data_IF_694784695553
#
_entry.id   IF_694784695553
#
_cell.length_a   1.000
_cell.length_b   1.000
_cell.length_c   1.000
_cell.angle_alpha   90.00
_cell.angle_beta   90.00
_cell.angle_gamma   90.00
#
_symmetry.space_group_name_H-M   'P 1'
#
loop_
_entity.id
_entity.type
_entity.pdbx_description
1 polymer ?
#
# COMPACT_ATOMS: atom_id res chain seq x y z
N UNK A 1 -7.96 64.96 40.43
CA UNK A 1 -7.70 64.86 39.35
C UNK A 1 -7.11 63.94 38.98
N UNK A 2 -7.02 62.61 38.12
CA UNK A 2 -6.47 62.16 36.96
C UNK A 2 -5.23 61.65 37.94
N UNK A 3 -4.85 60.37 37.86
CA UNK A 3 -4.71 58.93 37.26
C UNK A 3 -3.48 58.42 35.63
N UNK A 4 -2.41 58.30 36.10
CA UNK A 4 -1.60 57.59 35.20
C UNK A 4 -1.34 55.80 35.80
N UNK A 5 -1.21 55.17 35.99
CA UNK A 5 -1.53 54.07 34.41
C UNK A 5 -0.06 53.81 33.70
N UNK A 6 0.85 52.88 34.32
CA UNK A 6 1.51 52.08 33.18
C UNK A 6 1.32 50.83 33.71
N UNK A 7 0.57 50.20 32.17
CA UNK A 7 0.08 48.95 31.92
C UNK A 7 1.55 48.40 31.46
N UNK A 8 1.18 46.98 32.12
CA UNK A 8 2.34 46.24 31.28
C UNK A 8 2.05 45.27 30.45
N UNK A 9 2.20 45.57 29.06
CA UNK A 9 1.48 44.57 28.23
C UNK A 9 2.19 42.90 27.84
N UNK A 10 1.65 42.09 28.63
CA UNK A 10 1.93 40.99 28.93
C UNK A 10 1.55 40.16 26.92
N UNK A 11 2.95 40.00 26.35
CA UNK A 11 3.09 39.49 25.27
C UNK A 11 2.70 37.95 25.29
N UNK A 12 1.44 37.84 24.74
CA UNK A 12 1.04 36.50 23.97
C UNK A 12 2.18 35.56 23.53
N UNK A 13 3.16 34.67 23.46
CA UNK A 13 3.98 33.54 22.76
C UNK A 13 2.25 32.85 21.77
N UNK A 14 1.96 33.24 20.70
CA UNK A 14 1.36 32.42 20.15
C UNK A 14 1.96 31.18 19.74
N UNK A 15 2.29 29.75 20.40
CA UNK A 15 2.24 28.59 20.00
C UNK A 15 2.00 28.37 18.95
N UNK A 16 2.20 28.44 17.60
CA UNK A 16 1.66 28.20 16.38
C UNK A 16 1.59 26.58 16.73
N UNK A 17 0.41 25.76 16.84
CA UNK A 17 -0.20 24.51 16.31
C UNK A 17 -0.04 24.45 15.68
N UNK A 18 1.26 23.70 14.74
CA UNK A 18 1.50 23.18 13.27
C UNK A 18 0.19 22.02 13.11
N UNK A 19 -0.78 22.51 12.54
CA UNK A 19 -1.77 21.83 11.97
C UNK A 19 -1.08 20.69 11.15
N UNK A 20 -0.45 19.57 11.80
CA UNK A 20 -0.25 18.41 10.49
C UNK A 20 -1.96 18.12 9.29
N UNK A 21 -2.07 18.54 8.73
CA UNK A 21 -2.89 18.38 7.65
C UNK A 21 -3.49 16.69 7.32
N UNK A 22 -4.10 16.24 8.42
CA UNK A 22 -4.82 14.84 8.47
C UNK A 22 -5.19 14.27 7.31
N UNK A 23 -4.20 14.19 6.36
CA UNK A 23 -4.77 13.71 4.98
C UNK A 23 -5.62 12.66 5.06
N UNK A 24 -7.36 13.24 4.58
CA UNK A 24 -8.36 12.43 4.83
C UNK A 24 -8.63 11.00 3.82
N UNK A 25 -7.66 11.01 2.82
CA UNK A 25 -7.82 10.04 1.70
C UNK A 25 -6.70 8.79 1.82
N UNK A 26 -7.49 7.55 1.67
CA UNK A 26 -7.07 6.06 2.50
C UNK A 26 -5.51 6.32 1.27
N UNK A 27 -4.32 5.15 1.70
CA UNK A 27 -3.51 5.23 0.53
C UNK A 27 -4.24 4.44 -0.70
N UNK A 28 -5.29 3.83 -0.80
CA UNK A 28 -6.37 3.37 -2.10
C UNK A 28 -6.10 4.51 -2.75
N UNK A 29 -7.22 5.51 -2.31
CA UNK A 29 -7.54 6.70 -3.40
C UNK A 29 -6.46 7.91 -4.17
N UNK A 30 -5.16 7.50 -3.25
CA UNK A 30 -3.90 8.63 -3.50
C UNK A 30 -3.24 7.39 -4.91
N UNK A 31 -3.05 6.06 -4.92
CA UNK A 31 -2.49 5.27 -5.69
C UNK A 31 -3.00 5.05 -6.79
N UNK A 32 -4.56 5.16 -6.49
CA UNK A 32 -5.67 4.53 -7.73
C UNK A 32 -5.20 6.21 -8.89
N UNK A 33 -5.41 7.08 -7.93
CA UNK A 33 -5.12 8.49 -9.13
C UNK A 33 -3.91 8.34 -9.99
N UNK A 34 -3.07 7.52 -9.66
CA UNK A 34 -1.85 7.56 -10.13
C UNK A 34 -1.94 5.87 -11.39
N UNK A 35 -3.20 5.47 -11.28
CA UNK A 35 -3.67 4.50 -12.23
C UNK A 35 -2.92 2.97 -11.96
N UNK A 36 -2.54 2.87 -10.24
CA UNK A 36 -2.51 1.90 -9.93
C UNK A 36 -3.37 1.04 -9.17
N UNK A 37 -3.55 -0.37 -9.42
CA UNK A 37 -4.55 -1.02 -8.47
C UNK A 37 -3.98 -1.34 -7.07
N UNK A 38 -4.82 -1.59 -6.31
CA UNK A 38 -4.32 -1.70 -5.33
C UNK A 38 -4.73 -2.99 -4.69
N UNK A 39 -3.90 -4.16 -4.42
CA UNK A 39 -4.18 -5.32 -3.96
C UNK A 39 -3.93 -5.68 -2.87
N UNK A 40 -4.42 -6.80 -2.02
CA UNK A 40 -4.47 -6.94 -0.68
C UNK A 40 -3.97 -8.89 -0.92
N UNK A 41 -3.05 -9.14 0.06
CA UNK A 41 -2.15 -8.39 0.80
C UNK A 41 -0.67 -7.82 -0.22
N UNK A 42 -0.49 -6.86 0.41
CA UNK A 42 0.67 -5.95 -0.48
C UNK A 42 2.23 -7.33 -0.77
N UNK A 43 2.21 -7.71 -0.09
CA UNK A 43 3.48 -8.95 0.48
C UNK A 43 3.56 -10.14 -0.58
N UNK A 44 2.24 -9.96 -1.27
CA UNK A 44 2.28 -11.03 -2.69
C UNK A 44 2.09 -10.61 -3.94
N UNK A 45 2.35 -9.45 -4.22
CA UNK A 45 2.63 -8.98 -5.40
C UNK A 45 3.62 -9.23 -6.55
N UNK A 46 2.94 -9.71 -8.01
CA UNK A 46 3.62 -10.08 -8.81
C UNK A 46 4.76 -8.44 -9.23
N UNK A 47 6.04 -8.74 -9.93
CA UNK A 47 6.77 -7.88 -9.84
C UNK A 47 6.62 -7.21 -11.20
N UNK A 48 7.02 -6.12 -11.70
CA UNK A 48 7.27 -5.83 -12.91
C UNK A 48 7.74 -7.01 -14.38
N UNK A 49 7.40 -6.92 -15.22
CA UNK A 49 7.24 -8.20 -16.34
C UNK A 49 6.14 -9.21 -15.86
N UNK A 50 5.63 -9.60 -15.02
CA UNK A 50 5.01 -10.53 -14.75
C UNK A 50 3.75 -10.72 -15.61
N UNK A 51 3.06 -11.84 -16.16
CA UNK A 51 2.29 -12.00 -16.94
C UNK A 51 0.73 -12.51 -16.21
N UNK A 52 0.20 -11.99 -15.72
CA UNK A 52 -1.24 -12.27 -14.84
C UNK A 52 -2.73 -12.28 -15.04
N UNK A 53 -3.15 -12.91 -14.50
CA UNK A 53 -4.68 -12.49 -15.05
C UNK A 53 -5.80 -12.10 -13.48
N UNK A 54 -6.26 -11.51 -13.74
CA UNK A 54 -7.42 -10.76 -12.63
C UNK A 54 -8.62 -11.85 -12.02
N UNK A 55 -8.85 -11.51 -10.64
CA UNK A 55 -10.20 -12.26 -9.98
C UNK A 55 -10.58 -11.33 -9.35
N UNK A 56 -12.10 -10.93 -8.95
CA UNK A 56 -12.62 -10.27 -7.83
C UNK A 56 -12.31 -11.41 -6.37
N UNK A 57 -12.09 -10.87 -5.60
CA UNK A 57 -11.90 -11.39 -4.39
C UNK A 57 -13.55 -11.33 -3.47
N UNK A 58 -13.93 -12.50 -3.23
CA UNK A 58 -15.42 -12.75 -2.83
C UNK A 58 -15.78 -12.58 -1.52
N UNK A 59 -15.08 -11.58 -0.63
CA UNK A 59 -15.02 -11.45 0.39
C UNK A 59 -15.32 -10.27 0.67
N UNK A 60 -14.76 -8.60 0.23
CA UNK A 60 -14.54 -7.93 0.64
C UNK A 60 -15.40 -6.68 -0.10
N UNK A 61 -16.17 -5.50 0.77
CA UNK A 61 -16.64 -4.93 0.03
C UNK A 61 -15.88 -3.99 -0.65
N UNK A 62 -16.07 -3.85 -2.21
CA UNK A 62 -15.54 -3.45 -3.34
C UNK A 62 -14.00 -3.07 -3.63
N UNK A 63 -13.69 -3.38 -4.86
CA UNK A 63 -12.94 -3.03 -5.44
C UNK A 63 -11.29 -4.07 -5.22
N UNK A 64 -11.79 -4.98 -3.93
CA UNK A 64 -9.79 -6.03 -4.10
C UNK A 64 -9.87 -6.64 -5.35
N UNK A 65 -8.87 -6.80 -6.20
CA UNK A 65 -8.87 -7.19 -7.33
C UNK A 65 -7.33 -8.38 -6.59
N UNK A 66 -7.76 -10.07 -7.02
CA UNK A 66 -6.68 -11.11 -7.06
C UNK A 66 -5.76 -11.37 -8.46
N UNK A 67 -4.58 -11.25 -8.21
CA UNK A 67 -3.77 -11.44 -9.64
C UNK A 67 -3.34 -12.89 -9.34
N UNK A 68 -3.51 -13.52 -10.24
CA UNK A 68 -2.77 -14.90 -10.13
C UNK A 68 -1.95 -14.84 -11.53
N UNK A 69 -0.55 -15.79 -11.52
CA UNK A 69 -0.17 -15.95 -12.51
C UNK A 69 -0.16 -16.49 -13.49
N UNK A 70 -0.42 -15.80 -15.42
CA UNK A 70 -0.67 -16.91 -16.04
C UNK A 70 0.03 -17.93 -16.13
N UNK A 71 1.49 -17.20 -16.35
CA UNK A 71 2.84 -18.39 -16.73
C UNK A 71 3.50 -17.99 -15.47
N UNK A 72 4.68 -19.19 -14.28
CA UNK A 72 4.77 -19.17 -13.35
C UNK A 72 6.26 -18.22 -13.44
N UNK A 73 7.08 -17.21 -12.67
CA UNK A 73 7.66 -16.52 -12.61
C UNK A 73 9.04 -17.17 -13.43
N UNK A 74 9.02 -18.50 -12.63
CA UNK A 74 10.36 -18.77 -13.25
C UNK A 74 10.37 -20.08 -14.59
N UNK A 75 9.51 -19.60 -14.99
CA UNK A 75 9.05 -19.73 -16.84
C UNK A 75 9.44 -18.87 -17.38
N UNK A 76 9.52 -17.78 -17.29
CA UNK A 76 9.46 -16.13 -17.69
C UNK A 76 11.15 -16.03 -17.79
N UNK A 77 11.38 -15.46 -19.03
CA UNK A 77 13.35 -14.65 -18.89
C UNK A 77 12.75 -13.16 -18.95
N UNK A 78 13.10 -13.05 -17.13
CA UNK A 78 13.62 -11.33 -17.49
C UNK A 78 14.77 -10.38 -17.53
N UNK A 79 14.64 -9.30 -17.95
CA UNK A 79 16.10 -8.46 -18.29
C UNK A 79 16.27 -8.02 -16.98
N UNK A 80 17.95 -8.32 -17.12
CA UNK A 80 18.47 -7.71 -15.35
C UNK A 80 17.92 -6.30 -15.37
N UNK A 81 17.81 -5.73 -16.05
CA UNK A 81 17.51 -4.46 -15.63
C UNK A 81 16.26 -3.64 -15.56
N UNK A 82 15.95 -3.13 -14.33
CA UNK A 82 14.58 -2.46 -14.09
C UNK A 82 15.31 -1.23 -14.29
N UNK A 83 14.00 -0.28 -14.49
CA UNK A 83 13.92 1.24 -14.16
C UNK A 83 13.50 1.42 -13.14
N UNK A 84 14.35 2.25 -11.98
CA UNK A 84 13.93 2.32 -10.66
C UNK A 84 14.03 4.01 -10.86
N UNK A 85 12.68 4.73 -10.36
CA UNK A 85 12.44 5.70 -9.83
C UNK A 85 12.00 5.88 -8.67
N UNK A 86 12.47 7.21 -8.13
CA UNK A 86 11.87 7.94 -6.45
C UNK A 86 10.27 7.86 -6.85
N UNK A 87 9.73 7.28 -6.02
CA UNK A 87 8.48 7.75 -5.44
C UNK A 87 7.80 9.28 -5.60
N UNK A 88 9.13 10.10 -5.34
CA UNK A 88 8.83 11.57 -4.94
C UNK A 88 8.60 12.10 -6.59
N UNK A 89 8.65 11.33 -7.61
CA UNK A 89 8.45 12.15 -9.11
C UNK A 89 6.97 12.06 -9.58
N UNK A 90 6.00 11.04 -8.38
CA UNK A 90 4.94 10.78 -8.72
C UNK A 90 3.84 12.05 -7.34
N UNK A 91 4.57 12.80 -6.76
CA UNK A 91 4.06 13.46 -5.50
C UNK A 91 3.86 12.95 -4.07
N UNK A 92 4.08 11.46 -4.71
CA UNK A 92 3.88 10.82 -3.14
C UNK A 92 4.57 11.14 -1.78
N UNK A 93 5.13 11.99 -2.18
CA UNK A 93 6.20 11.97 -0.97
C UNK A 93 5.70 12.46 -0.04
N UNK A 94 4.41 13.73 -0.66
CA UNK A 94 3.77 14.62 0.57
C UNK A 94 2.77 13.87 1.67
N UNK A 95 2.28 12.61 1.46
CA UNK A 95 1.61 11.98 1.76
C UNK A 95 2.03 10.88 2.35
N UNK A 96 2.83 10.43 2.59
CA UNK A 96 3.24 8.84 3.12
C UNK A 96 2.79 8.38 4.72
N UNK A 97 1.84 9.35 5.09
CA UNK A 97 1.81 8.53 6.32
C UNK A 97 -0.11 8.84 6.82
N UNK A 98 -0.75 8.16 6.97
CA UNK A 98 -2.14 7.90 7.03
C UNK A 98 -2.66 6.89 8.44
N UNK A 99 -3.27 7.74 9.05
CA UNK A 99 -4.10 7.61 10.29
C UNK A 99 -5.17 7.02 9.93
N UNK A 100 -5.42 5.74 10.52
CA UNK A 100 -6.49 5.14 10.47
C UNK A 100 -7.27 5.09 11.92
N UNK A 101 -8.46 5.89 12.35
CA UNK A 101 -8.85 5.81 13.22
C UNK A 101 -10.07 4.34 13.50
N UNK A 102 -10.84 4.79 15.18
CA UNK A 102 -11.13 3.51 15.23
C UNK A 102 -12.83 3.21 14.00
N UNK A 103 -12.95 4.44 13.53
CA UNK A 103 -14.64 4.00 12.44
C UNK A 103 -13.95 3.45 11.45
N UNK A 104 -12.49 4.41 10.86
CA UNK A 104 -11.58 3.87 10.13
C UNK A 104 -11.57 2.52 9.20
N UNK A 105 -11.19 1.85 10.45
CA UNK A 105 -10.77 0.31 10.81
C UNK A 105 -12.40 -0.56 10.70
N UNK A 106 -13.35 -0.04 11.57
CA UNK A 106 -14.28 -0.19 11.12
C UNK A 106 -14.98 -0.92 9.46
N UNK A 107 -14.76 0.29 9.31
CA UNK A 107 -14.91 0.19 7.62
C UNK A 107 -14.13 -0.32 6.55
N UNK A 108 -13.18 -0.90 7.28
CA UNK A 108 -12.51 -1.56 6.57
C UNK A 108 -12.50 -3.42 7.09
N UNK A 109 -13.45 -3.80 8.04
CA UNK A 109 -13.70 -5.01 8.50
C UNK A 109 -12.80 -5.36 9.63
N UNK A 110 -12.38 -4.51 9.85
CA UNK A 110 -11.15 -4.72 11.01
C UNK A 110 -11.88 -4.45 12.57
N UNK A 111 -13.13 -5.59 13.02
CA UNK A 111 -14.44 -4.63 14.10
C UNK A 111 -12.97 -4.91 15.33
N UNK A 112 -12.32 -6.06 15.61
CA UNK A 112 -11.46 -6.16 17.19
C UNK A 112 -10.10 -5.00 17.44
N UNK A 113 -9.65 -5.06 16.06
CA UNK A 113 -9.39 -3.60 16.06
C UNK A 113 -9.36 -2.50 16.14
N UNK A 114 -10.70 -2.20 15.70
CA UNK A 114 -11.50 -0.55 16.06
C UNK A 114 -11.91 -0.28 17.33
N UNK A 115 -12.20 -2.03 17.99
CA UNK A 115 -12.40 -1.66 19.75
C UNK A 115 -11.83 -1.33 20.82
N UNK A 116 -10.50 -2.39 20.31
CA UNK A 116 -9.11 -1.80 21.08
C UNK A 116 -8.35 -1.11 20.97
N UNK A 117 -7.98 -0.34 19.33
CA UNK A 117 -7.26 1.05 19.26
C UNK A 117 -8.13 2.17 19.18
N UNK A 118 -7.34 2.76 19.02
CA UNK A 118 -7.69 4.40 19.61
C UNK A 118 -7.36 4.60 17.49
N UNK A 119 -5.92 4.79 17.21
CA UNK A 119 -6.00 4.76 15.88
C UNK A 119 -4.37 3.98 15.28
N UNK A 120 -4.14 3.85 14.70
CA UNK A 120 -3.05 2.75 13.39
C UNK A 120 -2.36 3.95 12.77
N UNK A 121 -1.15 4.21 12.52
CA UNK A 121 -0.90 5.33 11.99
C UNK A 121 0.40 4.17 10.91
N UNK A 122 0.06 4.41 9.41
CA UNK A 122 0.59 3.60 8.72
C UNK A 122 1.87 4.57 8.08
N UNK A 123 3.47 3.93 7.75
CA UNK A 123 3.61 4.73 7.22
C UNK A 123 4.58 4.51 6.61
N UNK A 124 4.73 5.08 5.23
CA UNK A 124 5.34 4.44 3.89
C UNK A 124 7.29 4.85 4.02
N UNK A 125 7.93 3.95 3.63
CA UNK A 125 9.10 4.21 3.84
C UNK A 125 9.90 3.58 2.95
N UNK A 126 11.11 3.97 2.79
CA UNK A 126 11.93 3.66 1.25
C UNK A 126 10.83 3.32 -0.37
N UNK A 127 9.79 4.24 -0.47
CA UNK A 127 9.35 4.15 -1.88
C UNK A 127 10.05 4.59 -3.25
N UNK A 128 9.79 3.11 -3.72
CA UNK A 128 10.19 2.93 -5.26
C UNK A 128 9.53 2.55 -5.95
N UNK A 129 9.47 3.29 -7.27
CA UNK A 129 8.23 2.81 -8.40
C UNK A 129 9.70 1.52 -9.71
N UNK A 130 9.37 1.04 -9.87
CA UNK A 130 9.90 -0.07 -10.50
C UNK A 130 9.37 -0.51 -11.69
N UNK A 131 9.91 0.05 -12.66
CA UNK A 131 9.02 -0.32 -14.04
C UNK A 131 9.99 -1.29 -15.09
N UNK A 132 9.87 -1.76 -15.91
CA UNK A 132 10.07 -2.55 -17.42
C UNK A 132 10.30 -1.11 -18.26
N UNK A 133 10.58 -1.05 -19.32
CA UNK A 133 10.86 -0.43 -20.88
C UNK A 133 9.29 -1.13 -21.68
N UNK A 134 8.94 -0.35 -22.13
CA UNK A 134 7.98 -1.36 -23.38
C UNK A 134 8.57 -2.15 -24.08
N UNK A 135 9.94 -1.76 -24.51
CA UNK A 135 10.82 -2.77 -25.49
C UNK A 135 10.98 -4.31 -24.79
N UNK A 136 11.23 -4.22 -22.94
CA UNK A 136 11.62 -5.04 -22.13
C UNK A 136 10.63 -5.88 -22.36
N UNK A 137 9.52 -5.32 -21.80
CA UNK A 137 8.13 -6.02 -21.78
C UNK A 137 7.77 -6.75 -23.00
N UNK A 138 7.80 -6.11 -24.29
CA UNK A 138 7.79 -6.85 -25.02
C UNK A 138 8.94 -7.81 -25.43
N UNK A 139 10.02 -8.02 -25.10
CA UNK A 139 10.83 -9.00 -24.77
C UNK A 139 10.39 -10.02 -24.47
N UNK A 140 10.22 -9.59 -22.87
CA UNK A 140 9.44 -10.90 -22.10
C UNK A 140 8.19 -11.58 -22.69
N UNK A 141 7.39 -10.85 -23.59
CA UNK A 141 6.15 -11.93 -23.99
C UNK A 141 6.58 -12.85 -25.53
N UNK A 142 7.56 -12.32 -26.05
CA UNK A 142 8.33 -12.59 -26.92
C UNK A 142 9.48 -14.15 -26.55
N UNK A 143 9.60 -13.91 -25.29
CA UNK A 143 10.71 -15.20 -24.37
C UNK A 143 9.88 -16.16 -24.33
N UNK A 144 8.54 -16.64 -23.93
CA UNK A 144 7.88 -17.41 -23.68
C UNK A 144 7.63 -18.65 -24.28
N UNK A 145 8.17 -19.80 -23.68
CA UNK A 145 7.72 -21.39 -23.94
C UNK A 145 6.04 -21.55 -24.65
N UNK A 146 6.43 -22.61 -25.69
CA UNK A 146 5.27 -22.71 -25.64
C UNK A 146 3.92 -23.02 -25.04
N UNK A 147 4.05 -23.52 -23.86
CA UNK A 147 2.90 -23.40 -22.89
C UNK A 147 2.71 -22.31 -22.35
N UNK A 148 3.78 -21.17 -22.06
CA UNK A 148 3.10 -20.27 -21.47
C UNK A 148 2.56 -19.20 -22.73
N UNK A 149 2.81 -19.18 -23.74
CA UNK A 149 2.65 -18.90 -24.95
C UNK A 149 0.75 -19.07 -25.46
N UNK A 150 0.59 -20.41 -25.15
CA UNK A 150 -0.95 -20.86 -24.92
C UNK A 150 -1.72 -20.22 -23.73
N UNK A 151 -1.06 -20.71 -22.45
CA UNK A 151 -1.78 -20.25 -21.41
C UNK A 151 -2.36 -18.75 -21.64
N UNK A 152 -1.11 -17.88 -22.39
CA UNK A 152 -1.40 -16.35 -22.51
C UNK A 152 -2.59 -16.07 -23.44
N UNK A 153 -2.68 -16.70 -24.62
CA UNK A 153 -3.24 -16.66 -25.82
C UNK A 153 -5.31 -16.99 -24.99
N UNK A 154 -4.93 -17.77 -24.19
CA UNK A 154 -6.62 -18.69 -24.15
C UNK A 154 -7.12 -17.44 -23.21
N UNK A 155 -6.24 -16.34 -22.24
CA UNK A 155 -6.61 -15.59 -21.64
C UNK A 155 -6.98 -14.22 -22.07
N UNK A 156 -5.60 -14.30 -23.29
CA UNK A 156 -6.49 -13.03 -23.98
C UNK A 156 -7.25 -13.06 -24.33
N UNK A 157 -8.25 -14.09 -25.38
CA UNK A 157 -9.32 -14.94 -25.66
C UNK A 157 -10.69 -14.53 -25.08
N UNK A 158 -10.33 -14.23 -23.36
CA UNK A 158 -11.15 -14.17 -22.41
C UNK A 158 -10.87 -12.55 -22.19
N UNK A 159 -10.33 -11.50 -22.45
CA UNK A 159 -9.78 -10.40 -22.16
C UNK A 159 -9.47 -10.23 -20.73
N UNK A 160 -9.01 -11.04 -20.31
CA UNK A 160 -8.28 -11.30 -18.78
C UNK A 160 -6.76 -11.74 -19.02
N UNK A 161 -5.88 -11.32 -19.69
CA UNK A 161 -4.68 -11.23 -19.74
C UNK A 161 -3.79 -9.85 -19.46
N UNK A 162 -3.36 -9.96 -18.38
CA UNK A 162 -1.95 -8.34 -18.63
C UNK A 162 -1.13 -9.08 -17.96
N UNK A 163 -0.07 -7.48 -18.13
CA UNK A 163 1.70 -7.46 -17.96
C UNK A 163 1.77 -6.56 -16.66
N UNK A 164 2.10 -6.57 -15.81
CA UNK A 164 2.67 -5.87 -14.65
C UNK A 164 3.85 -4.60 -15.10
N UNK A 165 3.15 -3.80 -15.91
CA UNK A 165 4.01 -3.03 -16.26
C UNK A 165 5.22 -2.17 -15.37
N UNK A 166 4.47 -1.74 -13.95
CA UNK A 166 5.02 -1.22 -13.10
C UNK A 166 4.65 -1.45 -11.66
N UNK A 167 5.32 -1.60 -10.64
CA UNK A 167 5.06 -1.85 -9.07
C UNK A 167 5.56 -0.52 -8.73
N UNK A 168 4.90 -0.46 -7.88
CA UNK A 168 5.02 0.80 -6.62
C UNK A 168 5.52 -0.42 -5.11
N UNK A 169 6.88 0.23 -4.82
CA UNK A 169 7.18 -0.71 -3.25
C UNK A 169 7.77 -0.06 -2.52
N UNK A 170 7.97 -0.29 -1.40
CA UNK A 170 8.06 0.58 0.03
C UNK A 170 7.94 -0.27 1.07
N UNK A 171 8.77 0.24 2.11
CA UNK A 171 8.88 -0.21 3.50
C UNK A 171 7.42 0.28 4.55
N UNK A 172 7.07 -0.60 5.13
CA UNK A 172 5.47 -0.22 5.88
C UNK A 172 5.66 -0.15 7.28
N UNK A 173 5.58 1.27 7.83
CA UNK A 173 5.33 1.46 9.66
C UNK A 173 4.29 1.67 10.05
N UNK A 174 3.99 0.31 11.07
CA UNK A 174 2.93 0.54 11.98
C UNK A 174 2.94 0.92 13.08
N UNK A 175 1.97 1.81 13.80
CA UNK A 175 2.42 2.28 15.06
C UNK A 175 0.91 2.15 15.10
N UNK A 176 0.59 1.40 16.38
CA UNK A 176 -0.63 1.38 17.21
C UNK A 176 -0.77 1.84 18.26
N UNK A 177 -1.62 2.54 18.11
CA UNK A 177 -1.99 3.39 19.87
C UNK A 177 -3.94 3.00 20.41
N UNK A 178 -3.32 2.35 21.41
CA UNK A 178 -4.44 1.34 22.09
C UNK A 178 -5.01 2.19 22.94
N UNK A 179 -6.42 2.49 22.91
CA UNK A 179 -7.63 3.27 23.92
C UNK A 179 -7.10 2.60 25.20
N UNK A 180 -7.08 1.43 25.66
CA UNK A 180 -6.84 1.02 26.99
C UNK A 180 -5.94 -0.46 26.74
N UNK A 181 -4.38 -0.52 27.86
CA UNK A 181 -4.18 -1.75 28.04
C UNK A 181 -4.47 -2.91 27.87
N UNK A 182 -4.87 -3.20 26.39
CA UNK A 182 -4.90 -4.53 25.91
C UNK A 182 -4.41 -5.78 26.61
N UNK A 183 -4.54 -6.71 26.60
CA UNK A 183 -3.83 -7.96 27.13
C UNK A 183 -3.11 -8.62 26.15
N UNK A 184 -2.02 -9.21 26.45
CA UNK A 184 -1.24 -9.94 25.47
C UNK A 184 -1.78 -10.80 24.57
N UNK A 185 -3.31 -11.65 24.84
CA UNK A 185 -3.62 -12.31 23.89
C UNK A 185 -4.54 -11.69 23.18
N UNK A 186 -5.26 -10.20 23.66
CA UNK A 186 -5.88 -9.05 22.53
C UNK A 186 -5.32 -9.01 21.63
N UNK A 187 -3.79 -8.07 22.53
CA UNK A 187 -2.69 -7.51 21.28
C UNK A 187 -2.13 -8.37 20.16
N UNK A 188 -2.17 -9.96 20.04
CA UNK A 188 -1.78 -10.84 19.82
C UNK A 188 -3.04 -10.70 18.35
N UNK A 189 -4.20 -11.35 18.90
CA UNK A 189 -5.66 -11.13 18.16
C UNK A 189 -5.67 -10.00 17.08
N UNK A 190 -4.94 -8.85 17.32
CA UNK A 190 -5.04 -7.70 16.65
C UNK A 190 -3.95 -7.63 15.98
N UNK A 191 -3.10 -8.23 16.10
CA UNK A 191 -2.03 -8.10 15.35
C UNK A 191 -2.19 -8.97 13.78
N UNK A 192 -2.73 -10.28 14.33
CA UNK A 192 -3.40 -11.26 13.64
C UNK A 192 -4.70 -10.93 12.33
N UNK A 193 -4.91 -9.71 13.12
CA UNK A 193 -6.54 -9.32 11.93
C UNK A 193 -5.52 -8.11 11.58
N UNK A 194 -4.92 -7.08 11.77
CA UNK A 194 -3.96 -6.33 10.95
C UNK A 194 -2.55 -7.19 9.78
N UNK A 195 -2.54 -8.63 9.98
CA UNK A 195 -1.43 -8.81 9.49
C UNK A 195 -2.19 -10.19 8.16
N UNK A 196 -3.54 -10.28 8.15
CA UNK A 196 -4.55 -10.40 7.34
C UNK A 196 -4.66 -9.58 6.46
N UNK A 197 -5.04 -8.03 6.97
CA UNK A 197 -5.41 -7.27 5.91
C UNK A 197 -4.29 -6.82 5.13
N UNK A 198 -3.09 -6.58 6.29
CA UNK A 198 -2.12 -5.53 5.42
C UNK A 198 -1.47 -6.37 4.53
N UNK A 199 -0.81 -7.72 5.01
CA UNK A 199 0.16 -8.97 4.10
C UNK A 199 1.42 -8.31 5.42
N UNK A 200 1.34 -8.17 6.77
CA UNK A 200 2.52 -8.01 7.62
C UNK A 200 2.58 -8.58 8.92
N UNK A 201 3.89 -9.33 8.76
CA UNK A 201 4.41 -10.07 9.95
C UNK A 201 4.91 -9.57 11.40
N UNK A 202 3.98 -9.50 12.26
CA UNK A 202 4.44 -8.68 13.53
C UNK A 202 5.43 -9.46 14.53
N UNK A 203 6.79 -8.56 14.51
CA UNK A 203 8.07 -8.72 15.06
C UNK A 203 7.64 -8.24 16.79
N UNK A 204 7.29 -8.88 17.97
CA UNK A 204 7.52 -8.40 19.12
C UNK A 204 6.31 -7.30 19.44
N UNK A 205 6.37 -6.67 20.49
CA UNK A 205 4.35 -6.12 21.11
C UNK A 205 4.23 -4.16 20.72
N UNK A 206 5.42 -3.70 19.96
CA UNK A 206 4.98 -2.40 19.99
C UNK A 206 5.49 -1.46 18.73
N UNK A 207 6.08 -2.29 17.40
CA UNK A 207 6.49 -1.55 16.28
C UNK A 207 6.81 -2.64 15.47
N UNK A 208 6.19 -2.54 14.37
CA UNK A 208 6.58 -3.60 13.39
C UNK A 208 6.66 -3.11 11.92
N UNK A 209 7.65 -3.49 11.22
CA UNK A 209 8.09 -2.84 9.79
C UNK A 209 7.63 -4.17 8.68
N UNK A 210 7.13 -3.88 7.74
CA UNK A 210 7.15 -5.03 6.85
C UNK A 210 8.13 -4.45 5.55
N UNK A 211 9.12 -4.86 5.00
CA UNK A 211 10.12 -4.29 4.50
C UNK A 211 9.86 -4.73 3.25
N UNK A 212 10.17 -3.99 1.89
CA UNK A 212 10.34 -4.38 0.46
C UNK A 212 9.10 -4.64 -0.01
N UNK A 213 8.14 -4.47 0.39
CA UNK A 213 6.46 -4.78 0.26
C UNK A 213 5.79 -4.25 -1.01
N UNK A 214 5.33 -4.32 -1.63
CA UNK A 214 5.04 -3.73 -3.08
C UNK A 214 3.71 -3.76 -2.78
N UNK A 215 3.26 -2.58 -3.53
CA UNK A 215 1.82 -1.78 -3.11
C UNK A 215 0.44 -1.54 -3.78
N UNK A 216 1.21 -1.31 -5.02
CA UNK A 216 0.30 -0.75 -5.98
C UNK A 216 1.27 -1.74 -7.50
N UNK A 217 0.08 -1.91 -8.42
CA UNK A 217 0.13 -2.36 -9.74
C UNK A 217 -0.26 -1.64 -11.04
N UNK A 218 0.23 -1.70 -11.69
CA UNK A 218 0.49 -0.90 -13.21
C UNK A 218 0.12 -2.20 -13.77
N UNK A 219 -0.90 -2.28 -14.31
CA UNK A 219 -1.15 -3.36 -15.54
C UNK A 219 -1.73 -3.08 -16.94
N UNK A 220 -0.86 -3.67 -17.93
CA UNK A 220 -1.25 -3.40 -19.18
C UNK A 220 -2.17 -4.44 -19.69
N UNK A 221 -3.30 -3.85 -20.48
CA UNK A 221 -4.32 -5.13 -21.14
C UNK A 221 -3.39 -5.79 -22.01
N UNK A 222 -3.11 -7.04 -22.54
CA UNK A 222 -2.50 -7.93 -23.60
C UNK A 222 -3.51 -8.62 -24.76
#
# INVERSE_FOLDING_TARGET
>A
MVRSIFSSVLALVLVGCGQTDFVTYSPTTILAKYGYSIHVPPSSLHGPGNLVWKRQAASSSENQLILGDICSPKFIAFPDSLSRSSAESLDFSKNRDFKFTANGLKKLGLQLSATYLSSVNISFKNTEVQEYSLEDLRSIRNSLGPVCSDLLERQRAKGNAYQVVGAFKADLEYKLTYKRAASAGIARLIQKELAAEFGIDFEGQQRQVGKGLFYGLYLDTL
#
